data_IF_843097614223
#
_entry.id   IF_843097614223
#
_cell.length_a   1.000
_cell.length_b   1.000
_cell.length_c   1.000
_cell.angle_alpha   90.00
_cell.angle_beta   90.00
_cell.angle_gamma   90.00
#
_symmetry.space_group_name_H-M   'P 1'
#
loop_
_entity.id
_entity.type
_entity.pdbx_description
1 polymer ?
#
# COMPACT_ATOMS: atom_id res chain seq x y z
N UNK A 1 17.71 -1.62 -6.11
CA UNK A 1 19.21 -0.37 -5.05
C UNK A 1 20.34 -1.97 -5.64
N UNK A 2 21.16 -0.93 -5.27
CA UNK A 2 22.69 -1.59 -5.31
C UNK A 2 22.66 -2.19 -3.47
N UNK A 3 23.20 -3.16 -2.93
CA UNK A 3 23.68 -3.09 -1.65
C UNK A 3 25.03 -4.47 -1.79
N UNK A 4 25.97 -3.88 -0.62
CA UNK A 4 27.23 -4.32 -0.72
C UNK A 4 27.20 -5.34 0.18
N UNK A 5 27.18 -6.93 -0.45
CA UNK A 5 27.27 -7.80 0.51
C UNK A 5 28.44 -7.97 1.34
N UNK A 6 28.39 -9.10 2.62
CA UNK A 6 29.75 -9.12 3.33
C UNK A 6 30.74 -9.82 2.71
N UNK A 7 30.69 -9.80 1.52
CA UNK A 7 32.50 -9.94 0.27
C UNK A 7 32.78 -8.85 -0.23
N UNK A 8 32.08 -7.64 0.90
CA UNK A 8 32.64 -6.07 -0.39
C UNK A 8 31.94 -5.71 -1.58
N UNK A 9 31.34 -6.90 -2.34
CA UNK A 9 30.55 -6.81 -3.86
C UNK A 9 29.23 -6.22 -3.95
N UNK A 10 29.17 -5.27 -4.64
CA UNK A 10 27.85 -4.63 -5.04
C UNK A 10 27.20 -5.64 -5.79
N UNK A 11 26.04 -6.26 -5.18
CA UNK A 11 24.73 -6.22 -5.92
C UNK A 11 23.63 -6.10 -6.12
N UNK A 12 22.49 -6.24 -7.44
CA UNK A 12 21.79 -6.13 -7.85
C UNK A 12 20.38 -6.79 -6.37
N UNK A 13 19.84 -6.11 -5.78
CA UNK A 13 18.68 -6.65 -5.14
C UNK A 13 17.68 -7.83 -6.21
N UNK A 14 17.95 -9.11 -5.83
CA UNK A 14 16.78 -9.91 -6.41
C UNK A 14 16.01 -10.76 -5.71
N UNK A 15 14.64 -10.91 -5.52
CA UNK A 15 14.17 -11.48 -4.86
C UNK A 15 14.58 -12.59 -5.56
N UNK A 16 14.12 -13.54 -4.46
CA UNK A 16 14.27 -15.04 -4.93
C UNK A 16 12.56 -15.14 -3.91
N UNK A 17 11.86 -15.78 -4.90
CA UNK A 17 10.43 -16.35 -5.12
C UNK A 17 10.97 -17.68 -4.19
N UNK A 18 11.54 -18.54 -4.55
CA UNK A 18 11.62 -19.90 -3.63
C UNK A 18 12.82 -19.50 -2.56
N UNK A 19 11.76 -20.49 -1.67
CA UNK A 19 12.29 -20.48 0.12
C UNK A 19 13.65 -21.34 -0.17
N UNK A 20 14.87 -20.95 0.17
CA UNK A 20 16.40 -21.88 -0.05
C UNK A 20 15.91 -23.17 0.64
N UNK A 21 15.85 -24.46 -0.12
CA UNK A 21 15.50 -25.24 0.92
C UNK A 21 16.68 -25.78 1.86
N UNK A 22 16.03 -26.01 3.04
CA UNK A 22 16.77 -26.94 4.12
C UNK A 22 16.57 -26.16 5.54
N UNK A 23 16.21 -27.35 6.53
CA UNK A 23 16.31 -27.63 7.62
C UNK A 23 15.12 -26.28 8.55
N UNK A 24 14.31 -26.83 9.47
CA UNK A 24 14.02 -26.03 10.71
C UNK A 24 14.48 -24.96 11.11
N UNK A 25 15.85 -25.39 11.28
CA UNK A 25 16.79 -24.30 12.43
C UNK A 25 16.96 -22.97 11.66
N UNK A 26 16.44 -23.16 10.19
CA UNK A 26 16.60 -22.01 9.57
C UNK A 26 15.51 -20.42 9.55
N UNK A 27 14.64 -21.09 10.59
CA UNK A 27 13.32 -19.85 10.96
C UNK A 27 13.61 -18.37 11.19
N UNK A 28 14.56 -18.39 11.82
CA UNK A 28 14.88 -17.08 13.13
C UNK A 28 15.93 -16.59 11.61
N UNK A 29 16.62 -17.44 10.85
CA UNK A 29 17.78 -16.62 9.73
C UNK A 29 16.36 -15.95 9.27
N UNK A 30 15.64 -16.54 8.40
CA UNK A 30 14.82 -15.98 7.16
C UNK A 30 13.87 -14.83 7.45
N UNK A 31 13.58 -14.89 8.56
CA UNK A 31 12.72 -13.81 9.42
C UNK A 31 13.04 -12.63 9.57
N UNK A 32 14.23 -12.16 9.63
CA UNK A 32 14.65 -10.82 9.45
C UNK A 32 15.17 -10.53 7.88
N UNK A 33 15.22 -11.83 6.64
CA UNK A 33 15.09 -11.20 5.82
C UNK A 33 14.56 -11.50 4.69
N UNK A 34 13.26 -11.77 4.94
CA UNK A 34 12.00 -11.65 4.31
C UNK A 34 11.08 -10.63 4.09
N UNK A 35 10.15 -10.81 3.41
CA UNK A 35 9.52 -9.23 3.61
C UNK A 35 7.89 -10.25 2.45
N UNK A 36 6.62 -9.75 3.31
CA UNK A 36 5.46 -10.50 2.44
C UNK A 36 4.77 -9.33 1.42
N UNK A 37 4.88 -9.79 -0.21
CA UNK A 37 4.67 -8.92 -0.94
C UNK A 37 3.51 -9.43 -1.89
N UNK A 38 2.30 -8.36 -1.96
CA UNK A 38 1.22 -8.82 -2.42
C UNK A 38 0.93 -10.17 -1.77
N UNK A 39 0.84 -10.53 -0.54
CA UNK A 39 0.53 -11.90 -0.73
C UNK A 39 1.58 -13.24 -0.48
N UNK A 40 2.89 -12.79 -1.40
CA UNK A 40 3.78 -13.70 -1.61
C UNK A 40 4.82 -13.18 -0.53
N UNK A 41 5.72 -14.51 -0.49
CA UNK A 41 7.02 -14.03 0.51
C UNK A 41 8.23 -13.89 -0.21
N UNK A 42 9.03 -12.65 -0.06
CA UNK A 42 10.16 -13.19 -1.30
C UNK A 42 11.12 -12.91 0.32
N UNK A 43 12.47 -13.93 -0.23
CA UNK A 43 13.65 -13.53 0.24
C UNK A 43 14.85 -13.34 -0.29
N UNK A 44 15.52 -12.61 0.52
CA UNK A 44 16.62 -12.05 0.52
C UNK A 44 18.11 -12.59 1.12
N UNK A 45 19.08 -12.45 0.27
CA UNK A 45 20.31 -12.76 0.88
C UNK A 45 20.72 -11.89 2.58
N UNK A 46 20.43 -10.50 2.61
CA UNK A 46 20.81 -10.01 3.72
C UNK A 46 19.66 -9.54 4.29
N UNK A 47 19.55 -9.23 5.71
CA UNK A 47 19.13 -8.62 6.89
C UNK A 47 18.24 -7.21 6.39
N UNK A 48 16.86 -7.49 6.12
CA UNK A 48 16.05 -6.51 5.91
C UNK A 48 15.39 -5.77 7.04
N UNK A 49 15.53 -6.39 8.24
CA UNK A 49 15.03 -5.97 9.15
C UNK A 49 16.32 -5.64 10.36
N UNK A 50 15.89 -4.00 10.67
CA UNK A 50 16.77 -3.25 11.85
C UNK A 50 16.63 -3.65 13.38
N UNK A 51 14.96 -4.29 13.38
CA UNK A 51 14.47 -3.44 14.81
C UNK A 51 13.96 -2.37 15.60
N UNK A 52 14.57 -1.48 14.59
CA UNK A 52 14.11 -0.05 14.97
C UNK A 52 12.99 0.54 13.87
N UNK A 53 12.31 1.15 14.44
CA UNK A 53 10.78 1.63 14.24
C UNK A 53 11.10 2.71 13.11
N UNK A 54 11.20 3.14 12.45
CA UNK A 54 11.27 4.34 11.61
C UNK A 54 10.62 5.80 12.15
N UNK A 55 9.34 5.70 13.03
CA UNK A 55 8.66 6.68 13.43
C UNK A 55 9.85 6.85 14.75
N UNK A 56 9.27 6.27 15.46
CA UNK A 56 10.02 6.71 16.96
C UNK A 56 11.28 6.26 17.41
N UNK A 57 11.60 5.26 16.60
CA UNK A 57 13.21 5.63 16.52
C UNK A 57 13.50 4.63 18.01
N UNK A 58 12.67 3.53 18.31
CA UNK A 58 12.66 2.70 19.36
C UNK A 58 13.24 1.42 18.80
N UNK A 59 13.47 0.71 19.68
CA UNK A 59 14.15 -0.46 19.22
C UNK A 59 13.19 -1.34 19.63
N UNK A 60 12.58 -2.63 19.15
CA UNK A 60 11.83 -3.21 19.74
C UNK A 60 11.94 -3.49 21.03
N UNK A 61 13.04 -4.42 21.67
CA UNK A 61 13.37 -4.40 23.13
C UNK A 61 12.67 -3.58 23.96
N UNK A 62 12.58 -2.10 23.19
CA UNK A 62 12.67 -0.97 24.49
C UNK A 62 11.15 -0.93 24.30
N UNK A 63 10.05 -1.67 23.31
CA UNK A 63 8.87 -1.61 23.09
C UNK A 63 8.34 -1.92 23.76
N UNK A 64 6.90 -1.41 23.97
CA UNK A 64 6.05 -2.50 24.97
C UNK A 64 5.59 -3.57 23.63
N UNK A 65 5.23 -3.44 22.29
CA UNK A 65 5.65 -5.08 21.82
C UNK A 65 6.88 -5.24 21.08
N UNK A 66 7.71 -6.13 21.68
CA UNK A 66 8.78 -6.28 21.56
C UNK A 66 8.98 -6.81 19.77
N UNK A 67 8.22 -6.52 18.86
CA UNK A 67 7.71 -6.77 17.73
C UNK A 67 8.03 -5.52 17.11
N UNK A 68 8.84 -5.27 15.78
CA UNK A 68 8.70 -4.76 14.81
C UNK A 68 8.33 -5.45 13.15
N UNK A 69 7.17 -4.70 12.29
CA UNK A 69 7.03 -5.17 11.06
C UNK A 69 7.34 -4.16 10.14
N UNK A 70 7.54 -5.29 8.80
CA UNK A 70 8.03 -4.33 7.24
C UNK A 70 6.64 -4.02 7.33
N UNK A 71 6.36 -2.39 6.55
CA UNK A 71 5.27 -2.33 6.44
C UNK A 71 5.56 -1.85 4.84
N UNK A 72 4.58 -1.60 3.83
CA UNK A 72 4.74 -1.22 2.52
C UNK A 72 3.79 0.13 2.11
N UNK A 73 4.97 1.27 1.81
CA UNK A 73 3.81 2.77 1.86
C UNK A 73 3.72 2.62 0.26
N UNK A 74 4.51 1.79 -0.16
CA UNK A 74 4.13 2.22 -1.44
C UNK A 74 4.51 1.00 -2.13
N UNK A 75 3.65 0.10 -3.57
CA UNK A 75 4.50 -1.20 -3.75
C UNK A 75 5.25 -0.59 -5.43
N UNK A 76 6.50 -0.73 -5.49
CA UNK A 76 7.29 -0.42 -6.92
C UNK A 76 7.62 -2.37 -7.13
N UNK A 77 6.93 -2.26 -8.30
CA UNK A 77 7.46 -3.50 -8.95
C UNK A 77 8.58 -4.29 -9.45
N UNK A 78 9.85 -3.27 -9.15
CA UNK A 78 11.12 -3.32 -10.21
C UNK A 78 12.30 -3.33 -8.60
N UNK A 79 12.07 -3.20 -7.58
CA UNK A 79 12.16 -2.81 -6.49
C UNK A 79 11.19 -3.05 -5.01
N UNK A 80 11.32 -3.91 -4.58
CA UNK A 80 10.14 -4.68 -3.20
C UNK A 80 10.66 -3.49 -2.31
N UNK A 81 11.86 -3.26 -2.03
CA UNK A 81 12.67 -3.03 -0.80
C UNK A 81 12.35 -1.34 -1.07
N UNK A 82 12.44 -0.18 -2.19
CA UNK A 82 12.52 0.84 -2.32
C UNK A 82 11.68 1.92 -1.54
N UNK A 83 10.49 1.49 -0.81
CA UNK A 83 9.23 2.14 -0.34
C UNK A 83 8.09 0.72 0.98
N UNK A 84 9.66 0.50 1.37
CA UNK A 84 9.35 -0.50 2.80
C UNK A 84 9.97 0.30 3.93
N UNK A 85 9.24 0.02 4.68
CA UNK A 85 10.00 0.90 6.23
C UNK A 85 9.19 -0.28 7.17
N UNK A 86 10.71 -0.32 8.58
CA UNK A 86 10.19 -0.96 9.02
C UNK A 86 9.90 -0.26 10.16
N UNK A 87 8.29 -0.69 11.01
CA UNK A 87 7.69 -0.02 12.15
C UNK A 87 6.94 -0.87 13.32
N UNK A 88 6.84 -0.23 14.56
CA UNK A 88 6.04 -1.03 15.76
C UNK A 88 5.20 -0.97 15.48
N UNK A 89 4.35 -1.95 16.42
CA UNK A 89 3.14 -2.15 16.01
C UNK A 89 1.90 -0.64 16.90
N UNK A 90 2.83 0.03 17.61
CA UNK A 90 2.17 1.27 17.72
C UNK A 90 2.00 2.24 16.65
N UNK A 91 2.95 2.47 16.09
CA UNK A 91 2.98 3.41 14.55
C UNK A 91 2.37 2.68 13.91
N UNK A 92 2.39 1.47 13.60
CA UNK A 92 2.18 0.57 12.56
C UNK A 92 0.91 1.03 11.90
N UNK A 93 -0.59 1.00 13.38
CA UNK A 93 -1.43 1.29 13.05
C UNK A 93 -2.02 2.83 12.82
N UNK A 94 -1.01 4.08 13.06
CA UNK A 94 -1.27 5.14 12.53
C UNK A 94 -0.87 5.49 11.15
N UNK A 95 -0.24 4.42 10.49
CA UNK A 95 0.62 4.38 9.65
C UNK A 95 -0.96 3.95 8.60
N UNK A 96 -1.07 3.10 9.09
CA UNK A 96 -2.91 2.34 8.07
C UNK A 96 -3.77 3.39 7.84
N UNK A 97 -3.75 3.81 9.14
CA UNK A 97 -4.89 4.88 9.64
C UNK A 97 -4.45 6.47 8.48
N UNK A 98 -3.66 6.80 8.29
CA UNK A 98 -2.97 7.74 7.41
C UNK A 98 -2.91 7.18 5.86
N UNK A 99 -2.07 6.33 5.65
CA UNK A 99 -2.19 5.13 4.40
C UNK A 99 -3.82 5.36 3.46
N UNK A 100 -4.22 5.04 4.58
CA UNK A 100 -6.11 5.03 4.37
C UNK A 100 -6.40 6.22 3.87
N UNK A 101 -6.66 7.33 3.88
CA UNK A 101 -7.08 8.79 3.80
C UNK A 101 -5.97 9.02 2.61
N UNK A 102 -4.67 8.46 2.17
CA UNK A 102 -4.07 8.77 1.17
C UNK A 102 -4.46 7.91 -0.54
N UNK A 103 -4.63 6.61 0.24
CA UNK A 103 -5.48 5.07 -0.85
C UNK A 103 -6.54 6.01 -0.83
N UNK A 104 -7.54 5.98 0.12
CA UNK A 104 -8.75 6.53 -0.45
C UNK A 104 -8.80 7.64 -1.42
N UNK A 105 -7.52 8.76 -1.53
CA UNK A 105 -7.47 9.90 -2.06
C UNK A 105 -7.05 9.41 -3.49
N UNK A 106 -6.10 8.34 -3.41
CA UNK A 106 -5.33 8.03 -5.10
C UNK A 106 -6.68 6.61 -5.71
N UNK A 107 -6.80 5.91 -4.66
CA UNK A 107 -7.61 5.03 -5.10
C UNK A 107 -8.93 4.43 -5.03
N UNK A 108 -9.67 5.48 -4.36
CA UNK A 108 -10.84 5.91 -3.97
C UNK A 108 -11.53 5.60 -5.88
N UNK A 109 -12.59 5.05 -5.98
CA UNK A 109 -13.09 5.36 -7.07
C UNK A 109 -12.91 6.23 -7.63
N UNK A 110 -12.48 6.64 -8.50
CA UNK A 110 -13.15 7.92 -9.26
C UNK A 110 -14.09 8.02 -10.12
N UNK A 111 -15.07 8.03 -9.14
CA UNK A 111 -17.15 8.14 -9.45
C UNK A 111 -17.52 6.74 -10.77
N UNK A 112 -17.49 5.95 -10.21
CA UNK A 112 -18.30 5.05 -10.62
C UNK A 112 -19.81 5.83 -10.07
N UNK A 113 -19.75 6.05 -8.64
CA UNK A 113 -21.32 6.85 -7.92
C UNK A 113 -21.92 8.24 -9.23
N UNK A 114 -20.86 9.19 -9.16
CA UNK A 114 -20.81 10.13 -10.33
C UNK A 114 -20.83 10.24 -11.59
N UNK A 115 -20.90 8.60 -12.23
CA UNK A 115 -21.23 8.11 -13.72
C UNK A 115 -22.20 7.58 -14.00
N UNK A 116 -22.35 6.83 -12.69
CA UNK A 116 -24.34 6.30 -12.80
C UNK A 116 -24.99 7.94 -12.55
N UNK A 117 -25.26 8.64 -11.39
CA UNK A 117 -26.02 9.56 -10.92
C UNK A 117 -25.98 10.20 -12.64
N UNK A 118 -25.24 10.66 -12.89
CA UNK A 118 -24.89 11.42 -14.56
C UNK A 118 -26.02 10.58 -15.52
N UNK A 119 -25.70 9.36 -15.68
CA UNK A 119 -26.66 8.12 -16.62
C UNK A 119 -28.40 8.42 -16.24
N UNK A 120 -28.54 8.36 -15.02
CA UNK A 120 -29.87 8.06 -14.54
C UNK A 120 -30.27 9.80 -14.56
N UNK A 121 -29.72 10.64 -14.56
CA UNK A 121 -30.09 12.03 -14.47
C UNK A 121 -30.52 12.24 -16.13
N UNK A 122 -29.17 12.20 -17.21
CA UNK A 122 -29.83 11.82 -18.54
C UNK A 122 -30.71 11.00 -19.36
N UNK A 123 -31.22 9.42 -18.68
CA UNK A 123 -32.03 8.78 -19.30
C UNK A 123 -33.60 9.87 -18.09
N UNK A 124 -33.57 10.31 -17.14
CA UNK A 124 -34.76 11.06 -16.75
C UNK A 124 -35.14 12.16 -17.64
N UNK A 125 -34.34 12.92 -17.97
CA UNK A 125 -34.20 13.80 -18.43
C UNK A 125 -34.80 13.37 -20.18
N UNK A 126 -34.64 12.38 -20.99
CA UNK A 126 -34.35 11.72 -22.51
C UNK A 126 -36.31 11.60 -22.14
N UNK A 127 -36.45 11.33 -20.80
CA UNK A 127 -38.03 10.36 -21.34
C UNK A 127 -39.11 11.80 -20.59
N UNK A 128 -38.05 13.01 -20.09
CA UNK A 128 -39.13 14.12 -20.19
C UNK A 128 -39.90 14.81 -21.56
N UNK A 129 -41.15 15.18 -21.00
CA UNK A 129 -41.43 16.33 -21.92
C UNK A 129 -40.37 17.35 -22.67
N UNK A 130 -40.46 18.09 -23.76
CA UNK A 130 -39.76 19.38 -24.09
C UNK A 130 -40.35 20.32 -23.37
N UNK A 131 -41.40 20.44 -22.73
CA UNK A 131 -41.38 21.91 -22.11
C UNK A 131 -41.29 21.84 -20.66
N UNK A 132 -41.31 20.15 -19.91
CA UNK A 132 -40.72 19.88 -18.71
C UNK A 132 -39.02 19.75 -18.51
N UNK A 133 -38.70 19.73 -19.30
CA UNK A 133 -36.69 19.98 -19.88
C UNK A 133 -36.98 21.13 -19.41
N UNK A 134 -37.37 22.33 -20.41
CA UNK A 134 -37.21 23.57 -20.54
C UNK A 134 -37.22 24.33 -19.17
N UNK A 135 -38.57 24.24 -18.08
CA UNK A 135 -38.66 24.48 -17.01
C UNK A 135 -37.56 24.45 -15.80
N UNK A 136 -36.81 23.09 -16.01
CA UNK A 136 -35.74 22.55 -15.28
C UNK A 136 -34.62 23.81 -15.46
N UNK A 137 -34.69 24.08 -16.75
CA UNK A 137 -33.13 24.62 -17.13
C UNK A 137 -32.95 26.51 -17.33
N UNK A 138 -34.80 26.61 -17.37
CA UNK A 138 -34.54 28.28 -18.01
C UNK A 138 -35.24 28.52 -17.02
N UNK A 139 -34.44 29.45 -15.89
CA UNK A 139 -35.55 29.99 -14.57
C UNK A 139 -36.52 31.20 -15.26
N UNK A 140 -37.68 31.07 -15.42
CA UNK A 140 -38.63 32.18 -15.89
C UNK A 140 -39.14 31.83 -16.80
N UNK A 141 -39.72 30.35 -17.58
CA UNK A 141 -39.84 29.84 -18.96
C UNK A 141 -41.78 30.32 -18.63
N UNK A 142 -41.87 31.45 -19.63
CA UNK A 142 -43.42 31.82 -18.98
C UNK A 142 -44.49 31.13 -19.89
N UNK A 143 -45.50 30.53 -19.49
CA UNK A 143 -46.98 29.55 -20.39
C UNK A 143 -47.94 30.97 -20.27
#
# INVERSE_FOLDING_TARGET
>A
MLYKGEDGKYRQLKPREKMPTINDKNREYWKKRSVTWHKKKLFFDHEIKTGVCYFCKRDARAQRSRSTVLHHVKYNNDDPLDWTIEVCTKCHYQIDKDNKKIIDRHFAPRTFAKAVDREAERIALNNMSYEERMRKYVRGYPF
#
